data_IF_220845761734
#
_entry.id   IF_220845761734
#
_cell.length_a   1.000
_cell.length_b   1.000
_cell.length_c   1.000
_cell.angle_alpha   90.00
_cell.angle_beta   90.00
_cell.angle_gamma   90.00
#
_symmetry.space_group_name_H-M   'P 1'
#
loop_
_entity.id
_entity.type
_entity.pdbx_description
1 polymer ?
#
# COMPACT_ATOMS: atom_id res chain seq x y z
N UNK A 1 -8.63 14.93 -17.86
CA UNK A 1 -7.98 15.32 -16.89
C UNK A 1 -6.73 14.57 -15.91
N UNK A 2 -6.38 15.48 -15.31
CA UNK A 2 -5.10 14.37 -14.88
C UNK A 2 -4.93 14.79 -13.54
N UNK A 3 -4.48 14.16 -12.68
CA UNK A 3 -4.26 14.08 -10.88
C UNK A 3 -3.03 13.80 -10.65
N UNK A 4 -1.96 13.92 -10.56
CA UNK A 4 -0.64 13.26 -10.26
C UNK A 4 -0.51 13.77 -8.33
N UNK A 5 -0.09 12.74 -7.60
CA UNK A 5 0.09 12.99 -6.11
C UNK A 5 1.16 12.10 -6.14
N UNK A 6 1.62 12.24 -4.97
CA UNK A 6 2.41 11.20 -4.00
C UNK A 6 2.39 10.85 -2.12
N UNK A 7 2.30 9.76 -1.90
CA UNK A 7 1.58 9.33 -0.91
C UNK A 7 2.93 9.00 0.01
N UNK A 8 3.16 9.71 1.14
CA UNK A 8 5.01 9.37 1.69
C UNK A 8 4.38 7.98 2.30
N UNK A 9 5.35 7.43 2.60
CA UNK A 9 5.32 5.61 3.65
C UNK A 9 5.63 4.64 2.62
N UNK A 10 6.00 3.31 3.59
CA UNK A 10 5.53 2.37 2.91
C UNK A 10 4.93 1.52 2.22
N UNK A 11 4.89 1.26 0.99
CA UNK A 11 3.44 0.66 0.37
C UNK A 11 3.03 -0.26 1.69
N UNK A 12 1.27 0.13 1.33
CA UNK A 12 0.63 -1.00 2.30
C UNK A 12 -0.30 -1.67 1.38
N UNK A 13 -0.37 -3.30 1.68
CA UNK A 13 -1.64 -4.22 0.85
C UNK A 13 -2.84 -4.45 1.63
N UNK A 14 -3.92 -4.65 0.72
CA UNK A 14 -5.13 -5.13 1.45
C UNK A 14 -4.97 -6.21 1.75
N UNK A 15 -5.08 -6.71 3.48
CA UNK A 15 -5.33 -7.90 3.57
C UNK A 15 -7.15 -8.38 3.70
N UNK A 16 -6.52 -9.54 3.88
CA UNK A 16 -7.83 -10.56 4.12
C UNK A 16 -8.87 -10.16 5.33
N UNK A 17 -10.12 -10.18 4.87
CA UNK A 17 -10.89 -10.11 5.48
C UNK A 17 -10.88 -11.13 6.75
N UNK A 18 -11.05 -10.96 8.20
CA UNK A 18 -11.28 -11.77 9.25
C UNK A 18 -12.55 -11.62 9.65
N UNK A 19 -12.37 -13.46 10.52
CA UNK A 19 -13.69 -13.70 11.10
C UNK A 19 -13.24 -13.86 12.51
N UNK A 20 -13.94 -13.32 13.64
CA UNK A 20 -14.23 -13.45 14.79
C UNK A 20 -15.30 -13.85 15.52
N UNK A 21 -15.09 -15.05 16.14
CA UNK A 21 -16.37 -15.66 17.14
C UNK A 21 -16.42 -15.25 18.34
N UNK A 22 -17.65 -14.71 18.62
CA UNK A 22 -18.04 -14.95 20.27
C UNK A 22 -19.00 -15.23 20.50
N UNK A 23 -18.84 -16.32 21.61
CA UNK A 23 -19.97 -16.95 22.02
C UNK A 23 -21.01 -17.70 20.38
N UNK A 24 -22.32 -17.36 20.39
CA UNK A 24 -22.95 -17.31 19.64
C UNK A 24 -22.70 -16.49 18.36
N UNK A 25 -21.89 -15.41 17.71
CA UNK A 25 -21.89 -14.80 17.34
C UNK A 25 -20.62 -14.41 16.03
N UNK A 26 -20.60 -14.50 14.77
CA UNK A 26 -19.59 -14.23 14.16
C UNK A 26 -19.53 -13.08 13.79
N UNK A 27 -18.69 -12.13 13.57
CA UNK A 27 -18.35 -10.88 13.40
C UNK A 27 -16.93 -11.18 11.86
N UNK A 28 -17.14 -9.96 11.16
CA UNK A 28 -16.15 -10.26 10.22
C UNK A 28 -15.81 -8.65 9.85
N UNK A 29 -14.69 -8.30 9.98
CA UNK A 29 -14.11 -7.18 10.04
C UNK A 29 -13.13 -7.16 8.86
N UNK A 30 -12.41 -5.91 8.85
CA UNK A 30 -11.05 -5.39 7.39
C UNK A 30 -10.38 -4.90 8.07
N UNK A 31 -9.54 -6.17 8.52
CA UNK A 31 -7.73 -5.54 8.82
C UNK A 31 -7.06 -4.21 8.62
N UNK A 32 -7.31 -3.97 7.48
CA UNK A 32 -6.93 -3.03 6.21
C UNK A 32 -7.38 -1.41 6.76
N UNK A 33 -8.80 -1.80 7.69
CA UNK A 33 -9.39 0.06 7.25
C UNK A 33 -8.94 0.79 8.17
N UNK A 34 -8.12 0.73 8.83
CA UNK A 34 -7.09 1.75 9.02
C UNK A 34 -6.41 2.54 8.24
N UNK A 35 -5.80 1.42 7.26
CA UNK A 35 -4.90 1.87 6.29
C UNK A 35 -5.21 2.27 5.45
N UNK A 36 -6.25 1.72 5.12
CA UNK A 36 -7.31 2.70 4.01
C UNK A 36 -8.00 4.08 4.09
N UNK A 37 -8.57 4.09 5.38
CA UNK A 37 -8.86 5.51 6.05
C UNK A 37 -7.49 6.73 6.32
N UNK A 38 -5.93 6.10 6.32
CA UNK A 38 -5.05 6.84 6.07
C UNK A 38 -4.65 7.50 5.22
N UNK A 39 -4.61 6.44 3.86
CA UNK A 39 -4.43 6.58 2.60
C UNK A 39 -5.28 7.27 1.71
N UNK A 40 -6.83 7.59 2.57
CA UNK A 40 -7.67 8.60 1.70
C UNK A 40 -7.91 9.98 2.36
N UNK A 41 -7.65 10.25 3.94
CA UNK A 41 -7.13 11.15 4.44
C UNK A 41 -5.93 12.08 3.83
N UNK A 42 -4.76 11.31 3.54
CA UNK A 42 -3.74 11.85 2.45
C UNK A 42 -3.73 12.36 1.11
N UNK A 43 -4.82 11.15 0.27
CA UNK A 43 -4.99 11.54 -0.88
C UNK A 43 -5.89 12.40 -1.20
N UNK A 44 -7.06 13.01 0.10
CA UNK A 44 -8.12 13.91 -0.52
C UNK A 44 -7.78 15.42 -0.42
N UNK A 45 -6.49 15.83 0.00
CA UNK A 45 -5.99 17.34 -0.59
C UNK A 45 -5.79 17.41 -2.21
N UNK A 46 -5.57 16.31 -2.86
CA UNK A 46 -5.41 15.88 -3.78
C UNK A 46 -6.85 15.62 -4.85
N UNK A 47 -7.79 15.87 -4.05
CA UNK A 47 -9.39 15.36 -4.71
C UNK A 47 -9.92 16.68 -5.39
N UNK A 48 -10.15 16.40 -7.12
CA UNK A 48 -11.11 16.95 -7.40
C UNK A 48 -12.30 17.84 -6.71
N UNK A 49 -12.68 18.71 -7.24
CA UNK A 49 -13.95 19.91 -7.16
C UNK A 49 -14.98 18.66 -7.17
N UNK A 50 -15.37 17.85 -7.93
CA UNK A 50 -16.14 16.93 -8.34
C UNK A 50 -15.66 15.82 -9.15
N UNK A 51 -16.18 14.65 -8.19
CA UNK A 51 -15.87 13.05 -9.28
C UNK A 51 -15.82 13.24 -10.29
N UNK A 52 -14.96 12.51 -10.67
CA UNK A 52 -14.13 11.93 -12.32
C UNK A 52 -15.69 10.90 -13.02
N UNK A 53 -15.88 11.69 -13.78
CA UNK A 53 -16.90 10.78 -14.89
C UNK A 53 -16.47 10.53 -15.91
N UNK A 54 -16.68 8.92 -15.85
CA UNK A 54 -16.48 8.02 -17.29
C UNK A 54 -15.12 7.18 -17.41
N UNK A 55 -14.72 6.72 -18.22
CA UNK A 55 -13.55 5.59 -18.14
C UNK A 55 -11.91 6.47 -17.55
N UNK A 56 -11.33 5.55 -16.53
CA UNK A 56 -10.11 6.40 -15.98
C UNK A 56 -9.16 5.47 -16.04
N UNK A 57 -8.31 6.16 -16.83
CA UNK A 57 -6.80 5.41 -16.50
C UNK A 57 -5.99 5.68 -15.28
N UNK A 58 -5.31 4.75 -14.48
CA UNK A 58 -4.63 4.94 -13.58
C UNK A 58 -3.18 3.89 -13.73
N UNK A 59 -2.35 4.95 -13.26
CA UNK A 59 -0.67 4.40 -13.19
C UNK A 59 -0.08 4.87 -11.56
N UNK A 60 0.52 3.90 -10.78
CA UNK A 60 1.41 3.90 -9.80
C UNK A 60 1.82 3.20 -9.75
N UNK A 61 3.22 4.11 -9.15
CA UNK A 61 4.71 3.33 -8.55
C UNK A 61 4.83 3.11 -7.42
N UNK A 62 5.14 2.11 -7.13
CA UNK A 62 5.59 1.28 -5.65
C UNK A 62 6.61 1.39 -5.61
N UNK A 63 7.03 2.55 -4.63
CA UNK A 63 8.70 2.61 -3.74
C UNK A 63 8.62 1.59 -2.65
N UNK A 64 9.11 0.29 -3.15
CA UNK A 64 9.26 -0.66 -2.47
C UNK A 64 10.76 0.00 -1.22
N UNK A 65 10.73 -0.35 -0.13
CA UNK A 65 11.84 0.00 1.03
C UNK A 65 13.00 -1.21 0.40
N UNK A 66 13.93 -1.14 0.66
CA UNK A 66 14.98 -2.37 0.41
C UNK A 66 14.95 -3.09 1.51
N UNK A 67 14.95 -4.52 1.42
CA UNK A 67 15.01 -5.19 2.04
C UNK A 67 16.53 -5.36 2.93
N UNK A 68 16.28 -5.43 4.17
CA UNK A 68 17.64 -5.64 5.33
C UNK A 68 18.57 -6.38 5.03
N UNK A 69 18.01 -7.58 4.91
CA UNK A 69 18.92 -8.18 4.52
C UNK A 69 19.93 -8.21 3.09
N UNK A 70 19.59 -7.56 2.28
CA UNK A 70 20.49 -6.79 1.02
C UNK A 70 21.28 -6.17 1.53
N UNK A 71 21.67 -5.45 2.85
CA UNK A 71 22.66 -4.83 3.26
C UNK A 71 23.45 -5.91 4.11
N UNK A 72 24.62 -4.88 4.34
CA UNK A 72 26.07 -6.23 5.04
C UNK A 72 25.41 -5.50 7.01
N UNK A 73 25.92 -6.41 7.39
CA UNK A 73 26.17 -5.80 8.89
C UNK A 73 27.28 -5.46 10.04
N UNK A 74 26.74 -4.91 11.20
CA UNK A 74 28.05 -4.62 12.00
C UNK A 74 28.33 -2.89 11.52
N UNK A 75 28.97 -2.90 11.43
CA UNK A 75 30.40 -1.18 10.77
C UNK A 75 29.53 -1.06 9.82
N UNK A 76 29.59 -1.86 8.84
CA UNK A 76 28.70 -2.07 7.30
C UNK A 76 27.22 -1.74 6.93
N UNK A 77 26.22 -1.71 8.07
CA UNK A 77 24.81 -1.89 7.84
C UNK A 77 24.60 -0.65 6.87
N UNK A 78 25.27 0.04 6.45
CA UNK A 78 24.48 1.19 5.59
C UNK A 78 24.89 0.63 4.17
N UNK A 79 26.00 0.01 3.97
CA UNK A 79 26.25 -0.72 2.70
C UNK A 79 25.68 -2.10 2.26
N UNK A 80 25.48 -1.73 0.53
CA UNK A 80 24.25 -2.95 -0.06
C UNK A 80 25.74 -4.04 -0.15
N UNK A 81 25.23 -5.13 -0.12
CA UNK A 81 26.17 -6.67 -0.43
C UNK A 81 25.92 -6.12 -2.15
N UNK A 82 27.08 -7.35 -2.63
CA UNK A 82 27.57 -6.58 -4.01
C UNK A 82 26.61 -7.93 -4.90
N UNK A 83 26.02 -8.42 -4.35
CA UNK A 83 24.70 -9.92 -5.36
C UNK A 83 23.52 -9.14 -4.78
N UNK A 84 23.23 -8.09 -3.95
CA UNK A 84 21.85 -7.67 -3.78
C UNK A 84 21.39 -7.55 -4.87
N UNK A 85 20.04 -8.29 -5.02
CA UNK A 85 18.97 -7.79 -6.18
C UNK A 85 18.91 -6.46 -6.49
N UNK A 86 18.82 -6.12 -8.11
CA UNK A 86 18.09 -4.41 -7.98
C UNK A 86 16.43 -4.84 -8.00
N UNK A 87 15.74 -5.87 -8.58
CA UNK A 87 14.27 -5.73 -8.25
C UNK A 87 13.79 -6.45 -6.84
N UNK A 88 12.88 -5.72 -6.25
CA UNK A 88 12.09 -6.19 -5.23
C UNK A 88 11.18 -7.86 -5.48
N UNK A 89 11.79 -8.59 -4.57
CA UNK A 89 11.05 -10.19 -4.88
C UNK A 89 10.65 -10.39 -3.77
N UNK A 90 9.89 -9.93 -2.84
CA UNK A 90 8.91 -10.00 -1.81
C UNK A 90 8.40 -9.40 -1.08
N UNK A 91 7.19 -9.85 -0.52
CA UNK A 91 5.81 -9.48 -0.14
C UNK A 91 5.85 -8.20 0.25
N UNK A 92 4.84 -7.53 0.25
CA UNK A 92 3.48 -7.39 -0.07
C UNK A 92 3.48 -8.11 -1.70
N UNK A 93 2.59 -8.76 -2.69
CA UNK A 93 1.69 -8.85 -3.66
C UNK A 93 1.76 -7.40 -4.43
N UNK A 94 2.01 -7.08 -5.76
CA UNK A 94 1.68 -5.71 -6.48
C UNK A 94 0.25 -5.64 -6.45
N UNK A 95 -0.58 -6.67 -6.77
CA UNK A 95 -1.94 -6.13 -6.95
C UNK A 95 -2.62 -6.38 -5.32
N UNK A 96 -2.39 -6.85 -4.16
CA UNK A 96 -2.84 -6.75 -3.15
C UNK A 96 -2.21 -5.04 -2.61
N UNK A 97 -1.32 -4.62 -3.17
CA UNK A 97 -0.97 -3.16 -2.80
C UNK A 97 -2.01 -2.34 -3.38
N UNK A 98 -1.78 -2.56 -4.94
CA UNK A 98 -2.69 -1.51 -5.65
C UNK A 98 -4.35 -1.73 -5.27
N UNK A 99 -5.12 -3.02 -4.95
CA UNK A 99 -6.74 -3.38 -4.58
C UNK A 99 -6.49 -2.41 -3.09
N UNK A 100 -5.50 -1.85 -2.07
CA UNK A 100 -5.58 -1.51 -0.92
C UNK A 100 -5.76 0.31 -1.67
N UNK A 101 -5.02 0.68 -2.83
CA UNK A 101 -4.89 2.07 -3.64
C UNK A 101 -6.56 2.18 -3.90
N UNK A 102 -6.67 1.37 -4.41
CA UNK A 102 -8.28 1.54 -5.13
C UNK A 102 -9.43 1.61 -4.47
N UNK A 103 -9.21 0.68 -3.32
CA UNK A 103 -10.67 0.81 -2.18
C UNK A 103 -10.02 1.61 -1.30
N UNK A 104 -9.30 2.38 -1.24
CA UNK A 104 -9.41 3.51 -0.33
C UNK A 104 -9.73 5.08 -1.39
N UNK A 105 -9.37 4.66 -2.65
CA UNK A 105 -10.19 6.16 -3.23
C UNK A 105 -11.66 5.95 -3.94
N UNK A 106 -12.39 4.89 -3.35
CA UNK A 106 -13.48 4.69 -3.49
C UNK A 106 -14.50 5.06 -2.43
N UNK A 107 -13.75 5.79 -1.36
CA UNK A 107 -14.71 6.05 -0.86
C UNK A 107 -15.08 8.05 -0.42
#
# INVERSE_FOLDING_TARGET
MKILFQIPGPPRHQQRHRHVTTGKFTRTYDPSAKDKKDFLLQSKQYAPKSPIIGVVKVSVWFCMPRPKNHYRTGKYAGILKDNAPVWHTKKPDIDNIFKLVADSLNG
#
